data_IF_738473377678
#
_entry.id   IF_738473377678
#
_cell.length_a   1.000
_cell.length_b   1.000
_cell.length_c   1.000
_cell.angle_alpha   90.00
_cell.angle_beta   90.00
_cell.angle_gamma   90.00
#
_symmetry.space_group_name_H-M   'P 1'
#
loop_
_entity.id
_entity.type
_entity.pdbx_description
1 polymer ?
#
# COMPACT_ATOMS: atom_id res chain seq x y z
N UNK A 1 -8.60 -13.56 33.83
CA UNK A 1 -8.50 -12.99 33.31
C UNK A 1 -7.90 -13.16 31.55
N UNK A 2 -9.50 -12.62 30.97
CA UNK A 2 -9.30 -13.13 29.31
C UNK A 2 -8.62 -12.18 28.97
N UNK A 3 -7.45 -13.00 28.25
CA UNK A 3 -6.46 -12.14 27.38
C UNK A 3 -7.33 -11.76 26.20
N UNK A 4 -7.09 -10.55 25.71
CA UNK A 4 -7.56 -10.20 24.80
C UNK A 4 -6.44 -10.10 23.57
N UNK A 5 -6.78 -10.93 22.66
CA UNK A 5 -5.27 -10.67 21.38
C UNK A 5 -5.46 -9.57 20.75
N UNK A 6 -3.77 -9.11 20.60
CA UNK A 6 -3.58 -7.95 20.05
C UNK A 6 -4.55 -7.68 19.03
N UNK A 7 -4.80 -6.59 18.15
CA UNK A 7 -5.31 -6.46 17.00
C UNK A 7 -4.44 -5.13 16.17
N UNK A 8 -3.95 -5.99 15.13
CA UNK A 8 -2.68 -5.68 14.25
C UNK A 8 -3.40 -5.45 12.92
N UNK A 9 -3.15 -4.41 12.31
CA UNK A 9 -3.34 -3.79 10.94
C UNK A 9 -1.96 -3.12 10.57
N UNK A 10 -1.58 -4.47 9.24
CA UNK A 10 -0.86 -4.00 8.90
C UNK A 10 -0.27 -3.28 7.21
N UNK A 11 -1.65 -2.63 6.94
CA UNK A 11 -1.56 -1.84 5.63
C UNK A 11 -2.49 -0.41 5.95
N UNK A 12 -1.81 0.49 6.00
CA UNK A 12 -2.69 1.63 6.13
C UNK A 12 -1.62 2.97 5.26
N UNK A 13 -2.52 3.96 5.23
CA UNK A 13 -1.52 5.06 4.38
C UNK A 13 -2.13 6.39 4.43
N UNK A 14 -1.18 7.09 4.74
CA UNK A 14 -1.32 8.94 5.31
C UNK A 14 -1.21 9.83 3.99
N UNK A 15 -1.34 11.10 4.72
CA UNK A 15 -1.04 11.95 3.35
C UNK A 15 0.30 12.07 3.39
N UNK A 16 1.23 11.69 3.38
CA UNK A 16 2.58 10.73 3.07
C UNK A 16 2.62 9.98 1.67
N UNK A 17 1.33 9.59 0.91
CA UNK A 17 1.11 9.25 0.24
C UNK A 17 -0.20 9.48 -0.34
N UNK A 18 -1.75 8.88 -0.11
CA UNK A 18 -2.69 9.10 -0.99
C UNK A 18 -3.71 8.69 0.22
N UNK A 19 -3.32 9.14 1.60
CA UNK A 19 -4.28 8.74 2.86
C UNK A 19 -4.68 10.35 2.86
N UNK A 20 -5.62 10.23 3.86
CA UNK A 20 -6.32 11.70 4.44
C UNK A 20 -6.03 12.01 5.37
N UNK A 21 -5.65 11.19 6.72
CA UNK A 21 -4.83 11.41 7.82
C UNK A 21 -3.52 12.11 7.75
N UNK A 22 -3.00 12.78 8.55
CA UNK A 22 -1.56 12.78 8.57
C UNK A 22 -0.44 11.25 8.94
N UNK A 23 0.39 11.57 9.05
CA UNK A 23 1.43 10.62 9.66
C UNK A 23 0.93 10.28 11.59
N UNK A 24 1.28 11.74 12.33
CA UNK A 24 0.58 11.32 13.64
C UNK A 24 -1.19 11.37 13.92
N UNK A 25 -1.81 11.66 12.78
CA UNK A 25 -3.66 11.55 12.65
C UNK A 25 -3.95 9.96 13.13
N UNK A 26 -2.87 9.42 11.59
CA UNK A 26 -3.11 8.14 11.62
C UNK A 26 -3.21 7.52 13.22
N UNK A 27 -1.76 7.42 13.44
CA UNK A 27 -0.98 7.03 14.55
C UNK A 27 -2.33 7.52 15.79
N UNK A 28 -2.91 8.33 15.78
CA UNK A 28 -4.07 8.75 17.05
C UNK A 28 -5.24 7.71 16.67
N UNK A 29 -5.99 7.61 15.30
CA UNK A 29 -7.16 6.86 15.08
C UNK A 29 -6.36 5.49 15.16
N UNK A 30 -5.57 4.99 15.02
CA UNK A 30 -4.84 3.69 15.77
C UNK A 30 -5.43 3.09 16.57
N UNK A 31 -4.98 4.01 17.93
CA UNK A 31 -5.00 4.26 19.72
C UNK A 31 -6.30 3.69 19.99
N UNK A 32 -7.53 4.32 19.51
CA UNK A 32 -8.41 3.54 19.96
C UNK A 32 -9.48 2.79 19.76
N UNK A 33 -8.37 1.69 19.11
CA UNK A 33 -8.94 0.37 18.60
C UNK A 33 -7.94 -0.89 18.21
N UNK A 34 -6.34 -0.47 17.85
CA UNK A 34 -5.33 -1.18 18.05
C UNK A 34 -4.38 -1.29 18.49
N UNK A 35 -3.63 -2.33 18.82
CA UNK A 35 -2.64 -2.72 19.39
C UNK A 35 -0.97 -2.44 18.30
N UNK A 36 -1.28 -2.18 17.34
CA UNK A 36 -0.36 -2.69 16.21
C UNK A 36 -0.57 -1.76 14.85
N UNK A 37 -0.45 -0.91 14.13
CA UNK A 37 -0.09 -0.30 12.77
C UNK A 37 0.74 -0.15 12.28
N UNK A 38 0.69 -0.60 11.30
CA UNK A 38 1.73 -0.48 10.13
C UNK A 38 1.68 0.93 9.04
N UNK A 39 2.81 1.87 9.17
CA UNK A 39 2.42 2.74 7.93
C UNK A 39 3.48 2.33 6.43
N UNK A 40 2.50 2.26 6.33
CA UNK A 40 2.72 1.65 4.20
C UNK A 40 2.61 2.68 3.33
N UNK A 41 2.88 4.11 3.28
CA UNK A 41 2.62 4.64 2.30
C UNK A 41 2.92 4.36 0.78
N UNK A 42 2.75 4.72 -0.30
CA UNK A 42 3.28 4.22 -1.48
C UNK A 42 4.45 4.72 -1.71
N UNK A 43 5.50 4.14 -1.85
CA UNK A 43 6.85 4.43 -2.71
C UNK A 43 7.52 5.48 -1.60
N UNK A 44 7.64 5.76 -0.90
CA UNK A 44 7.73 6.64 0.29
C UNK A 44 7.99 6.27 1.63
N UNK A 45 8.82 6.67 2.82
CA UNK A 45 9.13 6.18 4.28
C UNK A 45 9.05 7.63 4.79
N UNK A 46 8.32 8.88 4.01
CA UNK A 46 8.06 10.12 4.63
C UNK A 46 8.04 10.18 5.75
N UNK A 47 6.60 9.26 6.05
CA UNK A 47 5.78 9.48 7.19
C UNK A 47 5.98 8.84 8.59
N UNK A 48 7.37 8.19 8.09
CA UNK A 48 7.51 7.28 9.47
C UNK A 48 8.03 8.36 10.83
N UNK A 49 8.97 8.84 10.61
CA UNK A 49 9.90 9.87 11.69
C UNK A 49 7.85 10.69 12.12
N UNK A 50 7.06 11.25 11.73
CA UNK A 50 6.24 12.54 12.25
C UNK A 50 5.16 10.89 12.92
N UNK A 51 4.98 9.91 12.43
CA UNK A 51 4.31 8.67 13.13
C UNK A 51 4.60 8.53 14.42
N UNK A 52 6.14 7.72 14.40
CA UNK A 52 7.01 7.48 15.08
C UNK A 52 6.75 8.71 16.54
N UNK A 53 7.21 9.68 16.26
CA UNK A 53 6.93 10.91 17.43
C UNK A 53 5.86 11.39 17.95
N UNK A 54 4.64 10.78 17.42
CA UNK A 54 3.46 11.14 17.80
C UNK A 54 2.66 9.65 18.32
N UNK A 55 3.15 8.58 18.59
CA UNK A 55 2.77 6.89 18.92
C UNK A 55 2.73 7.76 20.57
N UNK A 56 0.95 7.32 20.58
CA UNK A 56 0.70 6.76 21.90
C UNK A 56 1.11 6.05 22.72
N UNK A 57 1.25 5.94 23.78
CA UNK A 57 1.37 4.87 24.76
C UNK A 57 0.67 3.38 24.35
N UNK A 58 1.18 1.80 24.34
CA UNK A 58 0.50 1.07 24.27
C UNK A 58 0.35 0.72 22.75
N UNK A 59 0.58 1.86 21.84
CA UNK A 59 0.83 1.51 20.32
C UNK A 59 1.95 1.32 20.07
N UNK A 60 1.75 0.04 18.85
CA UNK A 60 3.28 0.03 18.33
C UNK A 60 3.25 0.21 16.90
N UNK A 61 3.89 0.86 16.16
CA UNK A 61 4.46 1.12 15.16
C UNK A 61 5.34 0.29 14.26
N UNK A 62 4.51 -0.56 13.20
CA UNK A 62 5.69 -1.23 12.28
C UNK A 62 5.72 -0.16 11.22
N UNK A 63 7.31 0.16 11.17
CA UNK A 63 7.98 1.08 9.87
C UNK A 63 7.50 0.18 8.44
N UNK A 64 7.19 0.76 7.44
CA UNK A 64 6.66 -0.33 6.47
C UNK A 64 7.01 0.81 5.02
N UNK A 65 6.25 0.42 3.88
CA UNK A 65 6.19 1.05 2.51
C UNK A 65 5.14 -0.35 1.60
N UNK A 66 4.10 0.92 1.17
CA UNK A 66 3.92 -0.05 -0.21
C UNK A 66 4.17 -0.13 -1.95
N UNK A 67 5.22 -0.74 -1.80
CA UNK A 67 6.16 -0.54 -3.01
C UNK A 67 5.20 -0.56 -4.70
N UNK A 68 5.18 -0.03 -5.48
CA UNK A 68 4.71 -0.38 -6.96
C UNK A 68 5.57 -1.06 -7.34
N UNK A 69 5.01 -2.34 -8.05
CA UNK A 69 5.07 -3.18 -8.79
C UNK A 69 4.19 -3.67 -9.78
N UNK A 70 5.33 -4.66 -10.99
CA UNK A 70 5.00 -4.79 -11.95
C UNK A 70 4.59 -6.42 -11.84
N UNK A 71 3.76 -6.89 -12.59
CA UNK A 71 4.26 -8.57 -12.93
C UNK A 71 3.11 -8.49 -14.22
N UNK A 72 2.85 -9.91 -14.28
CA UNK A 72 2.05 -11.11 -15.33
C UNK A 72 0.86 -11.13 -14.36
N UNK A 73 -0.08 -11.57 -15.99
CA UNK A 73 -1.14 -12.56 -15.20
C UNK A 73 -0.70 -13.88 -15.40
N UNK A 74 -0.04 -14.31 -15.31
CA UNK A 74 0.19 -15.93 -16.19
C UNK A 74 0.16 -15.90 -17.32
N UNK A 75 0.00 -15.47 -18.04
CA UNK A 75 -0.18 -15.27 -19.96
C UNK A 75 0.82 -14.30 -20.36
N UNK A 76 1.79 -13.81 -19.52
CA UNK A 76 2.97 -12.65 -19.77
C UNK A 76 2.57 -11.33 -20.25
N UNK A 77 0.98 -10.71 -19.72
CA UNK A 77 0.40 -9.40 -19.63
C UNK A 77 0.51 -8.83 -18.11
N UNK A 78 1.14 -7.84 -18.59
CA UNK A 78 1.58 -6.51 -17.65
C UNK A 78 0.80 -6.53 -16.79
N UNK A 79 0.67 -6.51 -15.25
CA UNK A 79 -0.08 -6.36 -14.30
C UNK A 79 0.07 -5.36 -13.19
N UNK A 80 -0.04 -4.57 -12.47
CA UNK A 80 -0.05 -3.72 -11.67
C UNK A 80 -0.21 -4.90 -10.20
N UNK A 81 1.37 -4.87 -9.58
CA UNK A 81 0.82 -5.34 -8.42
C UNK A 81 1.62 -4.57 -7.23
N UNK A 82 0.84 -4.53 -6.14
CA UNK A 82 1.55 -3.74 -5.05
C UNK A 82 2.60 -5.13 -3.89
N UNK A 83 3.35 -4.60 -3.14
CA UNK A 83 4.53 -5.22 -2.52
C UNK A 83 4.51 -4.91 -0.74
N UNK A 84 4.05 -4.73 0.28
CA UNK A 84 4.29 -4.18 1.04
C UNK A 84 5.57 -4.88 1.60
N UNK A 85 6.35 -3.76 1.67
CA UNK A 85 7.51 -3.84 2.42
C UNK A 85 7.85 -3.65 4.17
N UNK A 86 8.17 -4.42 4.76
CA UNK A 86 8.60 -4.12 6.45
C UNK A 86 9.06 -4.03 6.82
N UNK A 87 10.22 -3.20 7.68
CA UNK A 87 11.49 -3.55 8.53
C UNK A 87 12.65 -3.10 7.90
N UNK A 88 12.24 -2.70 6.82
CA UNK A 88 13.98 -2.58 5.90
C UNK A 88 14.36 -1.48 6.22
N UNK A 89 16.07 -1.17 6.07
CA UNK A 89 16.82 -0.07 5.74
C UNK A 89 16.61 1.21 5.20
N UNK A 90 15.99 2.28 5.63
CA UNK A 90 15.33 2.80 4.55
C UNK A 90 16.57 4.17 4.04
N UNK A 91 17.34 3.71 4.14
CA UNK A 91 19.05 4.09 3.88
C UNK A 91 19.42 3.49 2.85
N UNK A 92 19.10 2.42 2.81
CA UNK A 92 19.68 1.36 1.61
C UNK A 92 19.33 2.07 0.11
N UNK A 93 20.66 2.42 -0.29
CA UNK A 93 20.95 3.02 -1.86
C UNK A 93 19.87 2.58 -2.75
N UNK A 94 19.66 1.55 -3.01
CA UNK A 94 18.69 0.38 -3.90
C UNK A 94 16.94 0.98 -3.56
N UNK A 95 16.69 1.18 -2.41
CA UNK A 95 15.72 1.56 -1.99
C UNK A 95 15.09 2.98 -1.75
N UNK A 96 16.20 3.81 -1.63
CA UNK A 96 15.76 5.46 -1.85
C UNK A 96 16.25 5.64 -3.06
N UNK A 97 17.02 5.15 -4.42
CA UNK A 97 17.33 5.07 -5.39
C UNK A 97 15.48 4.69 -6.15
N UNK A 98 15.29 3.84 -5.78
CA UNK A 98 13.67 3.54 -6.64
C UNK A 98 12.29 4.00 -5.81
N UNK A 99 12.56 4.50 -5.13
CA UNK A 99 11.41 5.43 -4.24
C UNK A 99 11.15 6.79 -4.70
N UNK A 100 12.21 7.14 -5.21
CA UNK A 100 12.90 8.23 -5.86
C UNK A 100 11.97 8.24 -7.41
N UNK A 101 12.34 7.14 -7.87
CA UNK A 101 12.07 6.87 -9.29
C UNK A 101 10.52 7.09 -9.19
N UNK A 102 10.33 5.96 -8.73
CA UNK A 102 8.33 5.57 -8.79
C UNK A 102 7.44 6.58 -8.40
N UNK A 103 8.45 7.64 -7.20
CA UNK A 103 7.38 8.91 -7.26
C UNK A 103 7.63 9.51 -8.49
N UNK A 104 9.10 10.15 -9.35
CA UNK A 104 8.77 10.62 -10.55
C UNK A 104 7.75 9.93 -11.63
N UNK A 105 7.80 8.84 -11.91
CA UNK A 105 7.23 8.33 -12.65
C UNK A 105 5.86 8.43 -12.10
N UNK A 106 5.27 8.12 -11.18
CA UNK A 106 3.89 8.78 -10.45
C UNK A 106 3.49 10.02 -11.19
N UNK A 107 4.14 10.94 -10.27
CA UNK A 107 3.94 12.66 -11.00
C UNK A 107 3.93 12.51 -12.33
N UNK A 108 4.89 12.14 -13.36
CA UNK A 108 4.60 12.25 -14.57
C UNK A 108 3.39 11.69 -15.12
N UNK A 109 3.37 10.77 -14.87
CA UNK A 109 1.76 9.40 -15.56
C UNK A 109 0.66 10.52 -14.75
N UNK A 110 0.36 11.17 -13.47
CA UNK A 110 -0.44 12.18 -13.26
C UNK A 110 -0.58 13.30 -14.15
N UNK A 111 0.10 13.90 -14.30
CA UNK A 111 0.29 15.06 -15.12
C UNK A 111 -0.17 14.43 -16.68
N UNK A 112 0.54 13.58 -17.11
CA UNK A 112 0.20 13.35 -18.40
C UNK A 112 -1.42 12.70 -18.78
N UNK A 113 -2.11 12.33 -17.14
CA UNK A 113 -3.35 11.78 -17.39
C UNK A 113 -4.67 13.23 -17.12
N UNK A 114 -4.16 14.42 -16.43
CA UNK A 114 -4.59 15.28 -16.21
C UNK A 114 -4.47 16.43 -17.52
N UNK A 115 -3.37 16.11 -18.19
CA UNK A 115 -3.38 16.95 -19.74
C UNK A 115 -4.02 16.24 -20.61
N UNK A 116 -4.16 14.90 -20.44
CA UNK A 116 -5.39 14.43 -21.70
C UNK A 116 -7.13 15.08 -21.14
N UNK A 117 -7.26 15.01 -19.99
CA UNK A 117 -8.28 15.22 -19.56
C UNK A 117 -8.75 16.91 -19.66
N UNK A 118 -7.84 18.10 -19.50
CA UNK A 118 -7.45 18.93 -19.85
C UNK A 118 -7.96 19.62 -21.49
N UNK A 119 -7.28 18.95 -22.09
CA UNK A 119 -7.94 18.86 -23.67
C UNK A 119 -8.91 18.47 -23.96
N UNK A 120 -9.62 17.43 -23.43
CA UNK A 120 -10.67 17.27 -23.42
C UNK A 120 -11.62 18.39 -23.33
N UNK A 121 -11.46 19.43 -22.51
CA UNK A 121 -11.93 19.99 -21.47
C UNK A 121 -12.81 19.98 -20.15
N UNK A 122 -12.28 18.91 -19.88
CA UNK A 122 -12.52 18.34 -18.31
C UNK A 122 -11.74 19.75 -17.53
N UNK A 123 -12.38 20.31 -16.56
CA UNK A 123 -11.93 21.69 -15.66
C UNK A 123 -10.70 20.93 -14.81
N UNK A 124 -9.54 20.45 -15.19
CA UNK A 124 -8.87 19.65 -14.39
C UNK A 124 -7.37 20.65 -14.59
N UNK A 125 -6.81 21.34 -13.52
CA UNK A 125 -5.27 22.43 -14.33
C UNK A 125 -4.19 21.00 -13.79
N UNK A 126 -3.52 20.97 -14.60
CA UNK A 126 -2.34 19.64 -14.26
C UNK A 126 -1.09 20.57 -13.75
N UNK A 127 -1.13 22.05 -13.44
CA UNK A 127 0.10 23.00 -12.77
C UNK A 127 -0.53 22.52 -11.22
N UNK A 128 -1.65 23.29 -10.84
CA UNK A 128 -2.86 22.95 -9.25
C UNK A 128 -2.81 22.24 -9.26
N UNK A 129 -3.45 20.97 -10.05
CA UNK A 129 -3.08 19.44 -9.00
C UNK A 129 -1.80 18.59 -8.46
N UNK A 130 -0.78 19.49 -9.25
CA UNK A 130 0.56 18.92 -9.17
C UNK A 130 1.35 19.87 -8.20
N UNK A 131 0.77 21.15 -8.09
CA UNK A 131 1.55 22.09 -6.99
C UNK A 131 0.75 21.92 -5.77
N UNK A 132 -0.35 21.69 -5.74
CA UNK A 132 -1.12 20.94 -4.00
C UNK A 132 -0.21 20.18 -3.79
N UNK A 133 0.14 19.03 -4.40
CA UNK A 133 1.05 18.23 -3.60
C UNK A 133 2.43 18.53 -3.49
N UNK A 134 3.24 18.17 -2.08
CA UNK A 134 4.25 18.23 -1.95
C UNK A 134 5.23 17.77 -2.73
N UNK A 135 6.38 18.37 -3.08
CA UNK A 135 7.43 18.30 -4.03
C UNK A 135 7.90 16.54 -4.13
N UNK A 136 7.97 15.56 -3.56
CA UNK A 136 8.17 14.59 -2.67
C UNK A 136 7.65 13.46 -2.67
N UNK A 137 6.31 14.02 -2.49
CA UNK A 137 5.14 13.06 -2.24
C UNK A 137 5.03 12.23 -3.68
N UNK A 138 4.36 10.80 -3.09
CA UNK A 138 4.22 9.87 -4.42
C UNK A 138 2.35 10.84 -4.82
N UNK A 139 2.62 11.27 -6.06
CA UNK A 139 1.40 11.56 -6.94
C UNK A 139 0.15 10.40 -7.71
N UNK A 140 -0.25 10.09 -7.18
CA UNK A 140 -1.29 8.94 -7.31
C UNK A 140 -2.65 9.29 -7.68
N UNK A 141 -3.54 8.08 -8.77
CA UNK A 141 -4.90 8.34 -9.47
C UNK A 141 -5.86 8.93 -7.96
N UNK A 142 -5.70 8.42 -6.78
CA UNK A 142 -6.51 8.90 -5.92
C UNK A 142 -6.60 10.70 -5.84
N UNK A 143 -5.72 11.32 -6.42
CA UNK A 143 -5.74 13.04 -6.08
C UNK A 143 -6.08 13.41 -7.42
N UNK A 144 -5.77 12.88 -8.50
CA UNK A 144 -6.80 13.03 -9.18
C UNK A 144 -8.74 12.55 -9.06
N UNK A 145 -8.58 12.17 -8.50
CA UNK A 145 -10.56 10.99 -8.64
C UNK A 145 -10.87 12.15 -7.75
N UNK A 146 -10.11 12.84 -6.44
CA UNK A 146 -10.39 13.76 -5.80
C UNK A 146 -10.71 15.27 -6.30
N UNK A 147 -9.70 15.23 -7.27
CA UNK A 147 -10.06 16.83 -7.89
C UNK A 147 -10.97 17.12 -8.83
N UNK A 148 -11.37 15.63 -9.35
CA UNK A 148 -12.93 15.50 -10.11
C UNK A 148 -13.82 15.41 -9.03
N UNK A 149 -14.01 15.15 -7.89
CA UNK A 149 -14.77 15.02 -6.85
C UNK A 149 -14.90 16.56 -6.70
N UNK A 150 -13.93 16.86 -6.52
CA UNK A 150 -14.06 18.72 -5.73
C UNK A 150 -14.72 19.30 -6.94
N UNK A 151 -14.38 19.23 -8.17
CA UNK A 151 -15.05 19.72 -9.62
C UNK A 151 -16.33 19.56 -9.72
N UNK A 152 -16.96 18.71 -8.23
CA UNK A 152 -18.68 18.04 -9.06
C UNK A 152 -18.50 17.40 -10.30
N UNK A 153 -17.36 17.23 -10.46
CA UNK A 153 -17.84 15.86 -12.04
C UNK A 153 -18.34 14.61 -11.91
N UNK A 154 -17.67 14.10 -10.58
CA UNK A 154 -18.38 12.62 -9.91
C UNK A 154 -18.56 12.46 -8.36
N UNK A 155 -19.54 11.83 -7.94
CA UNK A 155 -19.87 11.69 -6.41
C UNK A 155 -19.02 11.72 -5.48
N UNK A 156 -18.11 10.43 -5.95
CA UNK A 156 -16.82 9.87 -4.91
C UNK A 156 -16.10 9.49 -5.84
N UNK A 157 -14.45 9.03 -5.40
CA UNK A 157 -13.38 8.56 -5.84
C UNK A 157 -13.32 7.06 -6.59
N UNK A 158 -14.33 6.30 -6.23
CA UNK A 158 -15.04 5.00 -6.46
C UNK A 158 -15.49 5.05 -8.41
N UNK A 159 -16.16 6.36 -8.09
CA UNK A 159 -16.91 6.66 -9.29
C UNK A 159 -15.87 7.07 -10.39
N UNK A 160 -14.90 7.81 -9.72
CA UNK A 160 -13.80 8.87 -10.60
C UNK A 160 -13.35 7.65 -11.50
N UNK A 161 -12.63 6.39 -10.23
CA UNK A 161 -12.18 5.15 -10.93
C UNK A 161 -12.71 4.75 -12.44
N UNK A 162 -14.48 4.60 -12.01
CA UNK A 162 -15.11 3.65 -12.88
C UNK A 162 -15.28 4.22 -14.14
N UNK A 163 -14.95 5.23 -14.08
CA UNK A 163 -16.01 6.58 -15.06
C UNK A 163 -14.54 7.10 -16.36
N UNK A 164 -13.11 7.06 -15.43
CA UNK A 164 -12.21 8.26 -15.73
C UNK A 164 -11.36 7.56 -16.07
N UNK A 165 -10.64 7.18 -14.76
CA UNK A 165 -9.38 6.61 -14.34
C UNK A 165 -8.75 5.51 -14.50
N UNK A 166 -9.67 4.57 -14.11
CA UNK A 166 -9.22 2.53 -14.25
C UNK A 166 -8.46 2.19 -15.25
N UNK A 167 -8.13 0.99 -15.21
CA UNK A 167 -7.32 0.73 -16.48
C UNK A 167 -8.39 0.08 -17.83
N UNK A 168 -7.81 0.31 -18.98
CA UNK A 168 -9.05 0.36 -19.84
C UNK A 168 -9.68 1.07 -20.18
N UNK A 169 -10.34 2.26 -19.38
CA UNK A 169 -10.57 4.39 -19.48
C UNK A 169 -9.74 5.04 -20.58
N UNK A 170 -9.97 5.95 -21.03
CA UNK A 170 -9.82 6.90 -21.95
C UNK A 170 -8.33 8.14 -21.34
N UNK A 171 -8.34 8.04 -20.28
CA UNK A 171 -6.92 8.84 -19.88
C UNK A 171 -6.37 8.29 -19.16
N UNK A 172 -6.67 6.63 -18.96
CA UNK A 172 -5.81 6.20 -18.24
C UNK A 172 -4.04 5.71 -18.59
N UNK A 173 -2.98 6.14 -18.20
CA UNK A 173 -1.67 6.04 -18.35
C UNK A 173 -1.06 5.61 -17.74
N UNK A 174 -0.63 3.95 -18.49
CA UNK A 174 0.52 2.87 -18.02
C UNK A 174 1.86 3.49 -17.16
N UNK A 175 2.54 3.25 -16.00
CA UNK A 175 3.46 3.23 -15.42
C UNK A 175 4.73 2.20 -15.55
N UNK A 176 5.59 2.63 -15.44
CA UNK A 176 7.05 1.75 -15.24
C UNK A 176 7.49 1.56 -14.33
N UNK A 177 6.50 0.65 -13.14
CA UNK A 177 6.53 -0.04 -12.07
C UNK A 177 7.73 -0.58 -11.88
N UNK A 178 8.40 -1.31 -10.94
CA UNK A 178 9.48 -2.27 -10.76
C UNK A 178 9.03 -3.70 -10.45
N UNK A 179 9.79 -4.40 -11.74
CA UNK A 179 9.29 -5.79 -11.31
C UNK A 179 9.97 -6.26 -10.15
N UNK A 180 8.64 -7.42 -9.78
CA UNK A 180 7.88 -7.44 -8.42
C UNK A 180 9.19 -8.48 -8.24
N UNK A 181 9.98 -9.37 -8.57
CA UNK A 181 10.93 -10.09 -8.32
C UNK A 181 12.13 -9.32 -7.70
N UNK A 182 12.35 -8.45 -8.35
CA UNK A 182 13.42 -7.16 -8.17
C UNK A 182 13.25 -6.41 -6.63
N UNK A 183 11.94 -6.12 -6.55
CA UNK A 183 11.93 -5.69 -5.07
C UNK A 183 11.53 -6.17 -4.42
N UNK A 184 11.32 -7.78 -4.58
CA UNK A 184 11.54 -8.53 -3.31
C UNK A 184 13.08 -8.79 -3.28
N UNK A 185 14.07 -8.77 -4.20
CA UNK A 185 15.54 -9.10 -3.49
C UNK A 185 15.99 -7.63 -3.10
N UNK A 186 15.33 -6.58 -3.17
CA UNK A 186 15.99 -4.93 -2.81
C UNK A 186 15.68 -4.80 -1.27
N UNK A 187 14.16 -5.41 -1.19
CA UNK A 187 13.79 -5.22 0.22
C UNK A 187 14.84 -6.08 1.31
N UNK A 188 14.35 -7.52 0.26
CA UNK A 188 15.47 -8.74 1.36
C UNK A 188 16.90 -7.71 1.72
N UNK A 189 17.31 -7.36 0.67
CA UNK A 189 19.18 -7.48 0.82
C UNK A 189 19.39 -6.04 1.85
N UNK A 190 17.96 -5.26 1.80
CA UNK A 190 17.60 -4.20 3.07
C UNK A 190 17.18 -4.43 4.27
N UNK A 191 17.13 -5.83 4.62
CA UNK A 191 16.83 -6.62 5.51
C UNK A 191 15.49 -6.60 6.10
N UNK A 192 14.82 -6.15 5.10
CA UNK A 192 12.87 -6.35 5.41
C UNK A 192 12.68 -7.59 5.21
N UNK A 193 11.04 -7.73 4.95
CA UNK A 193 10.36 -8.37 4.64
C UNK A 193 9.59 -7.75 3.63
N UNK A 194 9.04 -8.90 2.92
CA UNK A 194 7.74 -8.83 1.94
C UNK A 194 6.92 -9.48 2.41
N UNK A 195 5.72 -8.69 1.68
CA UNK A 195 4.01 -9.41 1.83
C UNK A 195 3.27 -9.25 0.28
N UNK A 196 2.87 -9.68 -0.36
CA UNK A 196 2.21 -8.99 -1.59
C UNK A 196 0.42 -8.88 -0.86
N UNK A 197 0.24 -7.29 -1.57
CA UNK A 197 -0.55 -6.84 -1.14
C UNK A 197 -1.73 -7.26 -1.92
N UNK A 198 -2.86 -7.75 -1.26
CA UNK A 198 -4.55 -7.94 -1.43
C UNK A 198 -4.47 -8.40 -3.18
N UNK A 199 -3.67 -9.35 -3.04
CA UNK A 199 -3.37 -10.53 -4.92
C UNK A 199 -4.45 -10.75 -5.52
N UNK A 200 -5.71 -10.97 -5.04
CA UNK A 200 -6.89 -11.29 -5.68
C UNK A 200 -8.15 -10.47 -5.77
N UNK A 201 -7.77 -9.12 -4.86
CA UNK A 201 -8.98 -8.14 -5.38
C UNK A 201 -9.53 -7.44 -6.20
N UNK A 202 -9.88 -9.15 -7.43
CA UNK A 202 -10.89 -9.09 -8.86
C UNK A 202 -11.41 -7.31 -8.47
N UNK A 203 -12.00 -7.24 -7.74
CA UNK A 203 -12.88 -5.54 -7.92
C UNK A 203 -12.12 -4.22 -8.46
N UNK A 204 -10.62 -4.91 -8.37
CA UNK A 204 -9.64 -3.64 -8.42
C UNK A 204 -9.47 -4.02 -10.13
N UNK A 205 -9.03 -5.09 -10.76
CA UNK A 205 -9.15 -5.03 -12.02
C UNK A 205 -8.23 -6.76 -12.19
N UNK A 206 -7.40 -7.04 -13.03
CA UNK A 206 -6.78 -7.92 -13.54
C UNK A 206 -5.55 -8.28 -12.19
N UNK A 207 -5.69 -9.83 -11.46
CA UNK A 207 -4.88 -9.82 -10.84
C UNK A 207 -3.87 -10.93 -11.00
N UNK A 208 -2.50 -11.34 -10.57
CA UNK A 208 -1.72 -12.78 -10.60
C UNK A 208 -2.39 -13.88 -10.57
N UNK A 209 -1.60 -14.73 -11.21
CA UNK A 209 -2.34 -16.31 -11.13
C UNK A 209 -1.29 -16.81 -9.65
N UNK A 210 -1.70 -18.29 -9.44
CA UNK A 210 -1.56 -18.33 -8.17
C UNK A 210 0.25 -19.14 -8.64
N UNK A 211 0.19 -19.68 -10.00
CA UNK A 211 2.07 -19.94 -10.44
C UNK A 211 2.82 -18.99 -9.89
N UNK A 212 2.04 -17.66 -10.50
CA UNK A 212 2.94 -16.46 -10.40
C UNK A 212 3.41 -16.14 -9.23
N UNK A 213 1.90 -16.58 -7.89
CA UNK A 213 2.61 -16.44 -6.53
C UNK A 213 3.38 -17.06 -5.89
N UNK A 214 3.43 -18.78 -6.44
CA UNK A 214 4.23 -19.16 -6.21
C UNK A 214 5.94 -19.54 -6.70
N UNK A 215 5.96 -18.42 -7.97
CA UNK A 215 7.60 -18.18 -7.97
C UNK A 215 7.70 -16.62 -7.49
N UNK A 216 6.90 -16.21 -6.75
CA UNK A 216 7.43 -15.03 -5.71
C UNK A 216 8.02 -15.78 -4.67
N UNK A 217 7.16 -16.55 -3.96
CA UNK A 217 7.08 -17.57 -3.15
C UNK A 217 9.10 -18.18 -3.20
N UNK A 218 9.12 -18.80 -4.54
CA UNK A 218 10.67 -19.51 -4.34
C UNK A 218 11.53 -18.07 -4.72
N UNK A 219 11.12 -17.21 -4.81
CA UNK A 219 12.30 -15.76 -5.11
C UNK A 219 12.22 -15.33 -3.78
N UNK A 220 11.79 -15.79 -2.83
CA UNK A 220 12.03 -14.92 -1.26
C UNK A 220 10.80 -14.13 -0.82
N UNK A 221 9.58 -14.39 -1.54
CA UNK A 221 8.51 -13.22 -0.99
C UNK A 221 8.45 -14.08 0.68
N UNK A 222 8.10 -13.14 1.53
CA UNK A 222 7.58 -13.93 2.73
C UNK A 222 6.04 -13.87 3.35
N UNK A 223 5.43 -13.28 3.24
CA UNK A 223 3.76 -13.58 2.78
C UNK A 223 3.00 -12.99 1.97
N UNK A 224 1.56 -13.43 2.57
CA UNK A 224 0.18 -12.97 1.35
C UNK A 224 -0.65 -12.12 1.92
N UNK A 225 -0.95 -11.27 1.85
CA UNK A 225 -2.34 -10.26 2.56
C UNK A 225 -3.63 -11.17 2.09
N UNK A 226 -4.00 -12.06 3.08
CA UNK A 226 -5.39 -12.75 2.95
C UNK A 226 -6.41 -12.34 3.55
N UNK A 227 -6.47 -11.60 4.74
CA UNK A 227 -7.81 -11.33 5.21
C UNK A 227 -7.90 -9.51 4.81
N UNK A 228 -8.74 -9.08 3.65
CA UNK A 228 -8.44 -7.96 3.27
C UNK A 228 -9.99 -7.44 2.81
N UNK A 229 -10.60 -6.13 2.93
CA UNK A 229 -11.90 -5.80 2.63
C UNK A 229 -12.34 -6.18 1.16
N UNK A 230 -11.15 -6.37 0.15
CA UNK A 230 -11.91 -6.60 -1.29
C UNK A 230 -11.46 -8.24 -1.67
N UNK A 231 -11.42 -8.88 -0.53
CA UNK A 231 -11.30 -10.74 -0.69
C UNK A 231 -12.34 -11.09 -0.12
N UNK A 232 -13.62 -12.20 -1.04
CA UNK A 232 -14.53 -11.88 -0.17
C UNK A 232 -14.13 -13.66 0.48
N UNK A 233 -14.72 -14.17 1.07
CA UNK A 233 -14.46 -15.64 2.37
C UNK A 233 -13.59 -16.89 0.80
N UNK A 234 -14.57 -17.07 -0.14
CA UNK A 234 -13.65 -18.33 -0.73
C UNK A 234 -12.73 -17.43 -1.55
N UNK A 235 -12.25 -16.81 -1.47
CA UNK A 235 -10.62 -15.45 -1.66
C UNK A 235 -9.75 -16.41 -0.80
N UNK A 236 -10.40 -15.63 0.73
CA UNK A 236 -9.51 -15.71 1.78
C UNK A 236 -9.31 -17.49 1.78
N UNK A 237 -9.98 -17.99 1.67
CA UNK A 237 -9.80 -19.34 1.77
C UNK A 237 -8.93 -20.07 1.34
N UNK A 238 -8.99 -19.64 -0.05
CA UNK A 238 -7.78 -20.00 -1.13
C UNK A 238 -6.55 -19.36 -1.26
N UNK A 239 -6.48 -18.23 -0.29
CA UNK A 239 -5.29 -17.52 -0.22
C UNK A 239 -4.60 -18.28 0.80
N UNK A 240 -5.09 -18.74 2.17
CA UNK A 240 -5.15 -19.47 3.59
C UNK A 240 -4.28 -20.14 2.63
N UNK A 241 -4.87 -21.24 2.01
CA UNK A 241 -4.72 -22.55 1.75
C UNK A 241 -3.32 -22.65 0.98
N UNK A 242 -3.01 -21.30 -0.06
CA UNK A 242 -1.89 -21.08 -0.70
C UNK A 242 -0.62 -20.98 -0.07
N UNK A 243 -0.94 -20.00 1.03
CA UNK A 243 0.03 -19.72 1.80
C UNK A 243 0.78 -20.65 2.95
N UNK A 244 -0.22 -21.58 3.40
CA UNK A 244 0.06 -22.81 3.71
C UNK A 244 1.08 -23.84 3.08
N UNK A 245 0.71 -24.02 1.70
CA UNK A 245 1.17 -24.73 0.43
C UNK A 245 2.74 -24.24 0.38
N UNK A 246 3.12 -22.73 0.01
CA UNK A 246 3.95 -22.18 -0.22
C UNK A 246 5.21 -21.65 1.22
N UNK A 247 4.54 -21.77 1.96
CA UNK A 247 5.30 -21.38 3.62
C UNK A 247 5.30 -19.97 3.87
N UNK A 248 4.03 -19.05 2.81
CA UNK A 248 4.08 -17.94 3.59
C UNK A 248 3.42 -17.34 4.52
N UNK A 249 3.63 -16.74 5.23
CA UNK A 249 2.83 -15.96 6.36
C UNK A 249 1.04 -14.84 5.69
N UNK A 250 0.40 -15.91 6.60
CA UNK A 250 -1.40 -14.68 6.00
C UNK A 250 -1.07 -13.45 6.89
N UNK A 251 -1.51 -12.79 6.08
CA UNK A 251 -1.57 -11.20 6.93
C UNK A 251 -2.76 -11.12 6.50
N UNK A 252 -3.35 -9.85 7.20
CA UNK A 252 -4.81 -9.28 7.05
C UNK A 252 -4.56 -7.96 7.74
N UNK A 253 -5.09 -6.63 6.85
CA UNK A 253 -5.49 -5.39 6.93
C UNK A 253 -6.59 -4.64 6.18
N UNK A 254 -6.66 -3.66 6.76
CA UNK A 254 -7.84 -2.84 6.28
C UNK A 254 -7.40 -1.73 4.74
N UNK A 255 -6.21 -1.40 4.41
CA UNK A 255 -5.70 -0.87 3.62
C UNK A 255 -6.91 0.83 3.69
N UNK A 256 -6.17 1.07 4.96
CA UNK A 256 -7.11 2.04 5.32
C UNK A 256 -6.83 3.40 4.05
N UNK A 257 -7.01 4.44 4.35
CA UNK A 257 -7.05 5.63 2.99
C UNK A 257 -7.70 6.82 4.12
N UNK A 258 -8.06 6.75 5.04
CA UNK A 258 -9.07 7.87 5.61
C UNK A 258 -10.08 8.18 5.00
N UNK A 259 -10.80 9.38 4.15
CA UNK A 259 -12.01 9.45 3.26
C UNK A 259 -12.05 9.21 2.30
N UNK A 260 -10.82 8.29 2.17
CA UNK A 260 -10.73 8.14 0.52
C UNK A 260 -11.03 6.65 -0.24
N UNK A 261 -11.58 6.23 1.25
CA UNK A 261 -12.40 4.81 1.10
C UNK A 261 -12.96 4.56 2.45
N UNK A 262 -14.22 3.94 2.49
CA UNK A 262 -15.44 3.52 3.25
C UNK A 262 -14.78 2.65 4.17
N UNK A 263 -13.71 2.47 4.57
CA UNK A 263 -12.98 1.65 5.41
C UNK A 263 -12.60 1.62 6.37
N UNK A 264 -12.88 1.43 7.46
CA UNK A 264 -12.31 1.65 8.97
C UNK A 264 -10.89 1.34 9.13
N UNK A 265 -10.10 1.87 9.72
CA UNK A 265 -9.36 1.19 10.12
C UNK A 265 -8.96 0.16 11.01
N UNK A 266 -7.99 -0.84 10.78
CA UNK A 266 -8.22 -2.11 11.64
C UNK A 266 -10.16 -3.02 11.39
N UNK A 267 -10.33 -2.81 9.88
CA UNK A 267 -11.51 -3.50 9.67
C UNK A 267 -11.15 -4.87 9.16
N UNK A 268 -9.94 -5.16 9.00
CA UNK A 268 -9.29 -6.69 9.07
C UNK A 268 -7.75 -6.77 9.75
N UNK A 269 -7.37 -7.77 10.35
CA UNK A 269 -6.40 -7.38 10.84
C UNK A 269 -5.62 -8.95 10.78
N UNK A 270 -4.42 -8.99 11.15
CA UNK A 270 -3.51 -10.04 10.91
C UNK A 270 -3.06 -11.05 12.60
N UNK A 271 -3.11 -12.21 12.29
CA UNK A 271 -2.67 -13.28 13.35
C UNK A 271 -1.48 -13.00 14.32
N UNK A 272 -1.57 -12.59 15.44
CA UNK A 272 -0.17 -11.96 16.08
C UNK A 272 0.94 -12.86 16.01
N UNK A 273 0.77 -14.38 15.69
CA UNK A 273 1.60 -15.45 15.50
C UNK A 273 2.06 -15.39 14.44
N UNK A 274 1.61 -14.27 13.53
CA UNK A 274 2.05 -14.55 11.65
C UNK A 274 2.91 -12.86 12.00
N UNK A 275 2.08 -12.03 12.64
CA UNK A 275 2.90 -11.21 13.13
C UNK A 275 4.30 -11.07 13.55
N UNK A 276 4.41 -12.01 14.68
CA UNK A 276 5.67 -12.03 15.77
C UNK A 276 6.60 -12.95 14.96
N UNK A 277 5.87 -13.88 13.66
CA UNK A 277 6.81 -14.33 12.36
C UNK A 277 7.37 -13.17 11.51
N UNK A 278 6.93 -12.91 11.38
CA UNK A 278 7.07 -11.35 10.25
C UNK A 278 8.36 -10.64 10.88
N UNK A 279 8.36 -10.21 12.15
CA UNK A 279 9.11 -9.05 12.56
C UNK A 279 10.51 -10.09 12.97
N UNK A 280 10.60 -11.71 13.57
CA UNK A 280 11.86 -12.19 13.65
C UNK A 280 12.77 -12.56 12.14
N UNK A 281 11.59 -12.11 11.10
CA UNK A 281 12.49 -12.08 9.76
C UNK A 281 13.28 -11.24 9.40
N UNK A 282 12.50 -10.18 10.06
CA UNK A 282 13.57 -8.85 9.54
C UNK A 282 14.62 -8.50 10.30
N UNK A 283 15.99 -7.90 10.01
CA UNK A 283 16.90 -7.50 10.47
C UNK A 283 17.22 -5.50 9.96
N UNK A 284 16.24 -4.79 9.26
CA UNK A 284 16.72 -3.79 8.75
C UNK A 284 16.57 -2.51 9.54
N UNK A 285 15.01 -2.16 10.30
CA UNK A 285 14.83 -1.58 11.33
C UNK A 285 14.02 -2.39 12.39
N UNK A 286 13.97 -1.84 13.48
CA UNK A 286 12.83 -2.43 15.03
C UNK A 286 11.81 -1.72 14.66
N UNK A 287 10.47 -2.24 14.84
CA UNK A 287 9.13 -1.35 15.70
C UNK A 287 9.29 -0.35 17.03
N UNK A 288 8.66 0.37 16.55
CA UNK A 288 8.72 1.46 17.44
C UNK A 288 7.36 1.58 18.07
N UNK A 289 7.09 1.15 19.80
CA UNK A 289 6.67 1.32 20.80
C UNK A 289 6.28 2.77 21.25
N UNK A 290 4.69 3.27 21.82
CA UNK A 290 4.36 4.37 21.92
C UNK A 290 5.16 3.97 23.41
N UNK A 291 6.06 5.15 24.18
CA UNK A 291 6.35 5.31 25.60
C UNK A 291 5.47 6.36 25.94
N UNK A 292 4.78 6.15 27.59
CA UNK A 292 4.48 7.14 28.27
C UNK A 292 5.37 7.47 28.61
N UNK A 293 5.45 9.51 29.17
CA UNK A 293 6.03 10.31 29.09
C UNK A 293 6.24 10.60 30.51
#
# INVERSE_FOLDING_TARGET
MVVVSPRIDLHTHSTASDGTDTPAGLAAAAAAGLDVIAITDHDTTAGWREASAALPPGLTLVPGAELSCVSDDGRGRPISVHVLAYLFNPDAPSIVGEQRRLRAERRSRLRAMAERMAADGVPIDPDELLGALPADAPAGRPHLARALVDAGLVNSVDEAFASYLGSGRGYYVPRSDTPVLRAIDMINDAGGVTVLAHPLAHSRGPTVSLETIAEMAAHGLTGIEVDHPNHDQPTREKLRALAAELDLLPTGSSDYHGTNKDIPIGAETTDPHAFVDLVSRATGCEIVAGVAE
#
